data_IF_734143191747
#
_entry.id   IF_734143191747
#
_cell.length_a   1.000
_cell.length_b   1.000
_cell.length_c   1.000
_cell.angle_alpha   90.00
_cell.angle_beta   90.00
_cell.angle_gamma   90.00
#
_symmetry.space_group_name_H-M   'P 1'
#
loop_
_entity.id
_entity.type
_entity.pdbx_description
1 polymer ?
#
# COMPACT_ATOMS: atom_id res chain seq x y z
N UNK A 1 6.91 4.48 -24.63
CA UNK A 1 5.93 3.56 -23.84
C UNK A 1 5.40 4.36 -22.98
N UNK A 2 4.14 3.71 -22.60
CA UNK A 2 3.05 5.07 -21.67
C UNK A 2 4.18 4.45 -20.09
N UNK A 3 4.44 5.76 -19.61
CA UNK A 3 4.41 5.25 -18.06
C UNK A 3 3.20 4.98 -17.26
N UNK A 4 3.01 3.55 -16.79
CA UNK A 4 1.92 2.98 -16.02
C UNK A 4 1.87 3.46 -14.92
N UNK A 5 1.05 4.42 -14.39
CA UNK A 5 0.45 5.15 -12.98
C UNK A 5 0.02 4.30 -12.31
N UNK A 6 0.50 4.27 -11.53
CA UNK A 6 -0.27 3.37 -10.55
C UNK A 6 -0.45 3.84 -9.28
N UNK A 7 -1.76 3.72 -8.88
CA UNK A 7 -3.08 2.69 -8.89
C UNK A 7 -3.35 3.18 -10.33
N UNK A 8 -3.77 1.82 -11.18
CA UNK A 8 -4.86 2.10 -12.40
C UNK A 8 -5.85 2.93 -12.08
N UNK A 9 -6.72 3.67 -13.27
CA UNK A 9 -7.42 4.48 -13.13
C UNK A 9 -8.76 4.11 -12.34
N UNK A 10 -9.09 2.32 -12.85
CA UNK A 10 -10.35 2.03 -12.57
C UNK A 10 -9.95 1.28 -11.21
N UNK A 11 -9.26 1.43 -10.35
CA UNK A 11 -8.96 0.48 -8.91
C UNK A 11 -8.79 2.54 -8.12
N UNK A 12 -9.38 3.51 -8.34
CA UNK A 12 -8.92 4.90 -7.81
C UNK A 12 -9.95 5.02 -6.75
N UNK A 13 -11.34 3.97 -6.41
CA UNK A 13 -12.37 4.23 -5.97
C UNK A 13 -11.62 2.99 -4.23
N UNK A 14 -10.48 2.49 -4.09
CA UNK A 14 -9.93 1.83 -3.51
C UNK A 14 -8.72 2.64 -3.40
N UNK A 15 -8.22 2.68 -3.87
CA UNK A 15 -6.36 3.27 -3.79
C UNK A 15 -6.38 4.67 -4.54
N UNK A 16 -6.21 6.00 -3.75
CA UNK A 16 -5.51 7.34 -4.51
C UNK A 16 -4.28 7.19 -4.59
N UNK A 17 -3.54 7.82 -5.42
CA UNK A 17 -2.49 8.23 -4.98
C UNK A 17 -2.57 9.99 -5.06
N UNK A 18 -2.01 10.38 -3.98
CA UNK A 18 -2.04 12.23 -3.89
C UNK A 18 -1.20 12.48 -3.97
N UNK A 19 -0.80 14.22 -4.16
CA UNK A 19 0.53 15.02 -3.71
C UNK A 19 0.63 15.05 -2.32
N UNK A 20 1.94 15.27 -2.21
CA UNK A 20 2.43 15.14 -0.75
C UNK A 20 2.22 16.65 0.50
N UNK A 21 1.75 17.35 -0.77
CA UNK A 21 1.68 18.55 -0.02
C UNK A 21 -0.36 18.82 0.49
N UNK A 22 -0.91 17.52 0.35
CA UNK A 22 -2.21 17.61 0.93
C UNK A 22 -2.11 17.26 2.37
N UNK A 23 -1.43 18.88 3.14
CA UNK A 23 -1.53 18.67 4.40
C UNK A 23 -2.03 18.68 5.50
N UNK A 24 -3.45 18.83 5.08
CA UNK A 24 -4.75 18.54 6.24
C UNK A 24 -4.86 18.07 6.95
N UNK A 25 -4.28 16.37 6.72
CA UNK A 25 -4.90 15.25 7.26
C UNK A 25 -3.63 14.33 7.90
N UNK A 26 -3.38 13.72 9.00
CA UNK A 26 -2.16 12.87 9.58
C UNK A 26 -2.12 11.87 9.48
N UNK A 27 -1.18 11.20 8.34
CA UNK A 27 -0.36 10.52 7.74
C UNK A 27 0.12 9.83 8.06
N UNK A 28 -0.10 8.46 8.06
CA UNK A 28 0.54 7.04 9.12
C UNK A 28 1.98 7.11 7.84
N UNK A 29 3.21 7.14 8.48
CA UNK A 29 4.48 6.45 8.09
C UNK A 29 4.24 5.07 7.76
N UNK A 30 4.75 4.71 6.92
CA UNK A 30 5.17 3.33 7.06
C UNK A 30 6.21 3.26 5.91
N UNK A 31 7.25 2.12 6.22
CA UNK A 31 8.05 1.62 5.58
C UNK A 31 8.30 0.08 5.61
N UNK A 32 8.54 -0.44 4.26
CA UNK A 32 8.53 -1.77 4.25
C UNK A 32 9.85 -1.74 3.23
N UNK A 33 10.21 -3.15 3.38
CA UNK A 33 11.58 -3.52 3.32
C UNK A 33 11.55 -5.18 2.48
N UNK A 34 12.41 -5.19 1.46
CA UNK A 34 12.57 -6.38 0.67
C UNK A 34 13.44 -7.63 1.55
N UNK A 35 14.25 -7.30 2.62
CA UNK A 35 14.88 -8.32 3.19
C UNK A 35 14.18 -8.88 4.61
N UNK A 36 13.33 -8.78 4.81
CA UNK A 36 11.57 -8.87 5.41
C UNK A 36 10.29 -9.64 4.88
N UNK A 37 10.49 -10.92 3.90
CA UNK A 37 9.71 -11.49 3.58
C UNK A 37 9.19 -10.69 2.72
N UNK A 38 9.98 -9.63 1.94
CA UNK A 38 9.28 -8.89 0.52
C UNK A 38 7.85 -8.11 1.38
N UNK A 39 7.65 -8.00 2.37
CA UNK A 39 6.26 -7.54 2.72
C UNK A 39 6.39 -6.75 3.94
N UNK A 40 5.33 -5.36 3.97
CA UNK A 40 4.82 -4.42 5.01
C UNK A 40 3.23 -5.44 5.28
N UNK A 41 3.28 -5.76 6.68
CA UNK A 41 1.53 -6.61 6.93
C UNK A 41 1.70 -5.27 8.53
N UNK A 42 0.13 -5.37 8.86
CA UNK A 42 0.14 -4.31 9.99
C UNK A 42 -1.38 -4.43 10.04
N UNK A 43 -2.11 -4.91 11.24
CA UNK A 43 -3.73 -4.47 11.86
C UNK A 43 -4.16 -3.68 12.22
N UNK A 44 -5.11 -2.88 11.37
CA UNK A 44 -5.28 -1.41 11.72
C UNK A 44 -6.91 -1.15 12.06
N UNK A 45 -7.73 -0.62 12.86
CA UNK A 45 -9.09 -0.20 12.72
C UNK A 45 -9.45 -0.07 11.91
N UNK A 46 -10.75 -0.65 11.54
CA UNK A 46 -11.71 -0.40 10.69
C UNK A 46 -12.53 1.04 10.59
N UNK A 47 -12.14 2.14 11.64
CA UNK A 47 -12.47 3.06 11.96
C UNK A 47 -11.79 4.33 10.76
N UNK A 48 -9.92 3.87 10.93
CA UNK A 48 -9.19 4.62 10.09
C UNK A 48 -9.99 4.07 8.69
N UNK A 49 -10.58 5.19 8.42
CA UNK A 49 -11.56 4.65 6.97
C UNK A 49 -11.97 6.64 6.68
N UNK A 50 -11.26 7.06 5.71
CA UNK A 50 -10.17 6.68 4.87
C UNK A 50 -8.69 6.62 5.49
N UNK A 51 -7.85 5.91 5.26
CA UNK A 51 -6.32 5.76 5.43
C UNK A 51 -5.71 6.84 4.80
N UNK A 52 -4.91 7.64 5.49
CA UNK A 52 -4.02 8.57 4.89
C UNK A 52 -2.51 7.51 4.96
N UNK A 53 -1.75 7.25 3.88
CA UNK A 53 -0.37 7.12 4.09
C UNK A 53 0.87 7.15 2.90
N UNK A 54 2.16 7.55 4.10
CA UNK A 54 3.21 7.88 3.37
C UNK A 54 3.72 6.47 3.44
N UNK A 55 3.85 6.04 2.24
CA UNK A 55 4.68 4.90 1.74
C UNK A 55 5.76 4.60 1.71
N UNK A 56 7.04 4.05 2.02
CA UNK A 56 8.53 4.06 2.05
C UNK A 56 8.97 2.57 1.49
N UNK A 57 10.06 2.32 1.32
CA UNK A 57 10.32 1.18 1.14
C UNK A 57 11.96 1.17 0.66
N UNK A 58 12.42 -0.19 0.97
CA UNK A 58 14.08 -0.35 1.42
C UNK A 58 14.29 -1.80 0.50
N UNK A 59 14.92 -1.61 -0.39
CA UNK A 59 15.47 -2.86 -1.16
C UNK A 59 16.51 -3.40 -0.09
N UNK A 60 17.05 -3.11 0.85
CA UNK A 60 17.89 -3.65 1.79
C UNK A 60 17.98 -3.26 3.31
N UNK A 61 17.95 -3.81 4.51
CA UNK A 61 17.58 -3.24 5.68
C UNK A 61 18.32 -2.14 5.80
N UNK A 62 19.71 -2.16 5.82
CA UNK A 62 20.38 -0.88 5.53
C UNK A 62 20.18 -0.22 4.64
N UNK A 63 19.38 -0.27 3.57
CA UNK A 63 19.77 0.58 2.41
C UNK A 63 18.54 2.18 2.94
N UNK A 64 18.52 2.80 2.37
CA UNK A 64 17.79 4.59 2.78
C UNK A 64 16.16 3.87 2.04
N UNK A 65 15.50 4.47 3.12
CA UNK A 65 14.12 4.14 2.38
C UNK A 65 13.58 5.61 1.49
N UNK A 66 12.74 4.77 0.25
CA UNK A 66 12.95 5.17 -1.16
C UNK A 66 11.34 5.91 -1.06
N UNK A 67 11.22 7.19 -1.24
CA UNK A 67 9.56 7.57 -1.33
C UNK A 67 8.99 7.22 -1.82
N UNK A 68 8.05 5.93 -1.85
CA UNK A 68 6.76 5.44 -2.90
C UNK A 68 6.01 6.55 -3.42
N UNK A 69 5.00 6.89 -2.38
CA UNK A 69 4.14 7.82 -2.53
C UNK A 69 3.14 8.28 -1.34
N UNK A 70 2.50 9.26 -1.48
CA UNK A 70 1.15 9.42 -0.62
C UNK A 70 -0.23 8.75 -1.32
N UNK A 71 -0.36 8.44 -0.22
CA UNK A 71 -1.89 7.38 -0.68
C UNK A 71 -3.50 7.78 0.42
N UNK A 72 -4.33 7.75 -0.27
CA UNK A 72 -5.76 7.82 0.38
C UNK A 72 -6.19 6.19 -0.04
N UNK A 73 -6.47 5.23 1.24
CA UNK A 73 -6.82 3.99 1.38
C UNK A 73 -8.33 3.92 1.51
N UNK A 74 -9.29 3.45 0.98
CA UNK A 74 -10.84 3.08 1.47
C UNK A 74 -10.76 1.96 1.69
N UNK A 75 -10.07 1.83 3.10
CA UNK A 75 -10.19 0.62 3.86
C UNK A 75 -11.86 0.00 3.70
N UNK A 76 -12.92 0.04 3.75
CA UNK A 76 -13.92 -0.53 3.86
C UNK A 76 -13.81 -1.45 2.19
N UNK A 77 -13.85 -0.42 1.52
CA UNK A 77 -13.83 -1.04 -0.27
C UNK A 77 -12.86 -1.72 -0.42
N UNK A 78 -11.36 -1.73 0.29
CA UNK A 78 -10.29 -2.93 0.03
C UNK A 78 -10.78 -4.02 0.70
N UNK A 79 -11.30 -4.31 1.75
CA UNK A 79 -12.19 -5.02 2.64
C UNK A 79 -13.42 -6.16 1.52
N UNK A 80 -14.22 -5.44 1.59
CA UNK A 80 -15.42 -6.14 0.68
C UNK A 80 -14.85 -6.42 -0.79
N UNK A 81 -13.89 -5.74 -1.25
CA UNK A 81 -13.27 -6.75 -2.52
C UNK A 81 -12.28 -7.67 -2.42
N UNK A 82 -11.86 -8.04 -1.05
CA UNK A 82 -10.93 -9.27 -0.47
C UNK A 82 -9.60 -8.69 -0.64
N UNK A 83 -8.86 -7.62 -1.11
CA UNK A 83 -7.77 -6.80 -1.35
C UNK A 83 -6.79 -7.20 -0.17
N UNK A 84 -7.89 -6.93 1.47
CA UNK A 84 -7.53 -7.04 2.89
C UNK A 84 -7.94 -8.08 3.25
N UNK A 85 -8.32 -8.50 4.53
CA UNK A 85 -8.91 -9.22 5.01
C UNK A 85 -9.16 -8.95 6.81
N UNK A 86 -10.24 -9.41 7.55
CA UNK A 86 -10.37 -8.96 8.60
C UNK A 86 -9.37 -9.13 10.07
N UNK A 87 -8.66 -9.20 10.77
CA UNK A 87 -8.13 -9.62 11.75
C UNK A 87 -8.60 -8.92 13.14
N UNK A 88 -9.58 -10.16 13.71
CA UNK A 88 -10.54 -10.03 14.70
C UNK A 88 -12.00 -8.63 13.92
N UNK A 89 -12.60 -8.36 15.83
CA UNK A 89 -13.85 -7.92 15.58
C UNK A 89 -13.96 -6.32 14.85
N UNK A 90 -12.68 -5.58 15.20
CA UNK A 90 -12.66 -4.51 14.95
C UNK A 90 -11.42 -3.89 14.03
N UNK A 91 -10.36 -4.49 13.64
CA UNK A 91 -9.18 -4.75 13.25
C UNK A 91 -9.29 -5.61 11.56
N UNK A 92 -8.88 -5.05 10.63
CA UNK A 92 -8.14 -5.03 9.16
C UNK A 92 -6.69 -5.33 9.12
N UNK A 93 -6.24 -6.60 8.43
CA UNK A 93 -5.01 -6.51 8.35
C UNK A 93 -5.07 -6.05 7.14
N UNK A 94 -4.03 -4.74 6.98
CA UNK A 94 -3.63 -4.47 5.45
C UNK A 94 -2.01 -4.88 5.12
N UNK A 95 -1.45 -5.27 4.13
CA UNK A 95 -0.14 -6.26 3.34
C UNK A 95 0.07 -5.54 2.71
N UNK A 96 1.18 -4.79 2.24
CA UNK A 96 1.86 -4.04 1.09
C UNK A 96 2.61 -5.09 0.70
N UNK A 97 3.32 -6.19 -0.30
CA UNK A 97 4.31 -6.52 -0.81
C UNK A 97 4.98 -6.12 -2.28
N UNK A 98 6.39 -6.05 -2.20
CA UNK A 98 6.81 -6.18 -3.57
C UNK A 98 7.07 -7.45 -4.28
N UNK A 99 6.95 -7.95 -5.66
CA UNK A 99 6.98 -8.09 -6.30
C UNK A 99 8.37 -8.53 -7.15
N UNK A 100 8.06 -9.59 -7.74
CA UNK A 100 9.71 -9.70 -8.87
C UNK A 100 9.17 -8.53 -9.83
N UNK A 101 8.21 -8.41 -10.41
CA UNK A 101 8.01 -7.33 -11.08
C UNK A 101 8.12 -6.41 -11.17
N UNK A 102 8.81 -5.56 -9.81
CA UNK A 102 8.88 -4.43 -9.45
C UNK A 102 7.85 -3.42 -9.14
N UNK A 103 6.62 -4.30 -8.64
CA UNK A 103 5.63 -3.48 -8.67
C UNK A 103 5.10 -3.90 -6.92
N UNK A 104 4.84 -3.27 -6.27
CA UNK A 104 4.21 -2.64 -5.03
C UNK A 104 2.08 -3.00 -5.44
N UNK A 105 2.33 -3.95 -4.69
CA UNK A 105 0.62 -5.00 -4.65
C UNK A 105 0.12 -4.72 -3.26
N UNK A 106 -1.16 -4.40 -2.96
CA UNK A 106 -2.11 -4.56 -2.12
C UNK A 106 -2.68 -5.90 -2.10
N UNK A 107 -2.42 -6.93 -1.33
CA UNK A 107 -2.58 -8.16 -1.28
C UNK A 107 -3.34 -9.40 0.12
N UNK A 108 -3.69 -10.20 -0.08
CA UNK A 108 -3.96 -11.10 1.00
C UNK A 108 -2.63 -11.86 1.32
N UNK A 109 -2.78 -12.70 2.02
CA UNK A 109 -1.15 -13.93 2.20
C UNK A 109 -1.53 -15.02 0.79
N UNK A 110 -3.02 -15.01 0.26
CA UNK A 110 -2.95 -15.97 -0.74
C UNK A 110 -2.47 -15.56 -2.12
N UNK A 111 -1.85 -13.96 -2.18
CA UNK A 111 -1.60 -13.36 -3.09
C UNK A 111 -2.49 -12.91 -3.85
N UNK A 112 -4.06 -13.27 -4.32
CA UNK A 112 -4.97 -12.53 -4.90
C UNK A 112 -6.51 -12.43 -3.99
N UNK A 113 -7.19 -11.74 -4.68
CA UNK A 113 -6.80 -10.96 -5.66
C UNK A 113 -5.37 -9.84 -4.88
N UNK A 114 -5.19 -8.98 -6.31
CA UNK A 114 -3.68 -8.21 -5.80
C UNK A 114 -4.30 -6.79 -6.36
N UNK A 115 -3.99 -5.60 -6.04
CA UNK A 115 -3.90 -4.37 -6.85
C UNK A 115 -2.44 -3.60 -6.60
N UNK A 116 -2.11 -3.55 -7.45
CA UNK A 116 -0.52 -2.87 -7.72
C UNK A 116 -0.66 -1.61 -7.21
N UNK A 117 -0.09 -0.79 -6.82
CA UNK A 117 -0.37 0.12 -6.40
C UNK A 117 0.96 1.33 -6.97
N UNK A 118 1.73 0.60 -6.80
CA UNK A 118 3.02 1.42 -7.44
C UNK A 118 4.20 0.98 -8.18
N UNK A 119 4.54 1.30 -8.99
CA UNK A 119 6.24 0.88 -9.34
C UNK A 119 7.45 0.94 -8.29
N UNK A 120 7.76 0.25 -8.31
CA UNK A 120 9.22 0.62 -7.47
C UNK A 120 10.16 1.25 -8.56
N UNK A 121 10.83 2.26 -7.94
CA UNK A 121 11.78 3.20 -8.87
C UNK A 121 12.97 1.89 -9.25
N UNK A 122 13.09 1.71 -10.44
CA UNK A 122 13.87 1.51 -11.38
C UNK A 122 14.68 2.20 -11.03
N UNK A 123 16.64 1.65 -10.84
CA UNK A 123 17.82 2.58 -11.15
C UNK A 123 17.79 2.77 -12.48
#
# INVERSE_FOLDING_TARGET
MKKDIYPLLQFRHLVSRIDQASLLQKHRRWTGNDDTDHHYHIAIPTDNDPLYLHLFWRRKSAAPAEFIGTYVLNIKGLLSEGYIRKDGVKNVRLRICHSDDDLLYIQTKSGKPSLAIARFPLR
#
